data_IF_933205725873
#
_entry.id   IF_933205725873
#
_cell.length_a   1.000
_cell.length_b   1.000
_cell.length_c   1.000
_cell.angle_alpha   90.00
_cell.angle_beta   90.00
_cell.angle_gamma   90.00
#
_symmetry.space_group_name_H-M   'P 1'
#
loop_
_entity.id
_entity.type
_entity.pdbx_description
1 polymer ?
#
# COMPACT_ATOMS: atom_id res chain seq x y z
N UNK A 1 -7.40 -1.89 7.29
CA UNK A 1 -7.62 0.05 6.51
C UNK A 1 -8.15 0.59 8.18
N UNK A 2 -9.09 0.36 8.60
CA UNK A 2 -9.87 1.35 9.44
C UNK A 2 -8.77 2.01 10.44
N UNK A 3 -7.79 0.90 10.98
CA UNK A 3 -6.96 1.18 11.75
C UNK A 3 -6.48 2.53 12.32
N UNK A 4 -5.61 2.45 11.11
CA UNK A 4 -4.83 3.64 10.17
C UNK A 4 -5.57 4.76 10.43
N UNK A 5 -6.61 4.91 10.45
CA UNK A 5 -7.38 6.00 10.24
C UNK A 5 -7.85 6.71 11.82
N UNK A 6 -7.22 5.88 12.98
CA UNK A 6 -7.52 6.11 13.92
C UNK A 6 -5.85 6.72 14.70
N UNK A 7 -5.21 6.31 13.96
CA UNK A 7 -4.07 6.87 14.79
C UNK A 7 -4.08 8.38 14.59
N UNK A 8 -3.68 9.36 15.87
CA UNK A 8 -4.26 10.92 15.85
C UNK A 8 -2.51 11.56 15.34
N UNK A 9 -1.57 10.83 15.56
CA UNK A 9 -0.31 12.08 15.84
C UNK A 9 1.00 10.59 15.08
N UNK A 10 1.43 11.28 14.67
CA UNK A 10 3.18 10.53 14.10
C UNK A 10 3.42 9.70 15.28
N UNK A 11 3.81 10.41 16.47
CA UNK A 11 4.37 9.88 17.83
C UNK A 11 3.69 8.48 18.20
N UNK A 12 2.62 7.81 17.83
CA UNK A 12 1.69 7.30 18.29
C UNK A 12 2.23 5.84 16.79
N UNK A 13 3.22 6.07 16.12
CA UNK A 13 3.55 5.28 15.17
C UNK A 13 4.83 4.50 15.51
N UNK A 14 4.68 3.00 15.66
CA UNK A 14 5.91 2.47 16.24
C UNK A 14 6.98 2.74 15.65
N UNK A 15 8.16 2.77 16.36
CA UNK A 15 9.56 2.85 15.47
C UNK A 15 9.75 4.28 15.09
N UNK A 16 8.85 5.11 14.57
CA UNK A 16 9.07 6.43 14.34
C UNK A 16 9.89 7.31 15.05
N UNK A 17 11.45 7.02 15.23
CA UNK A 17 12.36 7.54 15.70
C UNK A 17 13.60 7.04 14.86
N UNK A 18 14.74 8.32 15.53
CA UNK A 18 16.00 7.80 15.16
C UNK A 18 16.75 6.63 15.33
N UNK A 19 16.45 6.02 16.00
CA UNK A 19 16.77 4.58 16.80
C UNK A 19 16.51 3.51 15.76
N UNK A 20 15.23 3.60 15.41
CA UNK A 20 14.55 2.19 15.27
C UNK A 20 14.09 2.31 13.47
N UNK A 21 14.13 3.63 13.05
CA UNK A 21 13.74 3.69 11.74
C UNK A 21 14.86 4.04 10.64
N UNK A 22 15.38 3.36 9.72
CA UNK A 22 16.82 3.30 9.13
C UNK A 22 16.24 5.26 8.23
N UNK A 23 15.19 5.33 7.84
CA UNK A 23 15.20 6.81 7.20
C UNK A 23 13.82 7.64 8.07
N UNK A 24 13.97 7.89 9.45
CA UNK A 24 13.03 8.40 10.37
C UNK A 24 12.34 9.46 9.61
N UNK A 25 12.94 10.89 8.81
CA UNK A 25 12.35 11.81 8.48
C UNK A 25 11.46 11.53 7.31
N UNK A 26 11.41 10.48 6.28
CA UNK A 26 10.19 9.93 5.40
C UNK A 26 9.08 9.55 5.89
N UNK A 27 8.65 10.03 6.49
CA UNK A 27 7.27 9.41 7.36
C UNK A 27 6.04 10.65 6.51
N UNK A 28 4.71 10.32 6.47
CA UNK A 28 3.50 11.50 6.45
C UNK A 28 2.27 10.29 7.18
N UNK A 29 1.77 10.81 8.39
CA UNK A 29 0.51 10.16 8.40
C UNK A 29 -0.46 10.48 7.64
N UNK A 30 -0.60 11.62 6.81
CA UNK A 30 -1.61 12.30 6.25
C UNK A 30 -1.91 11.52 4.87
N UNK A 31 -0.53 11.22 4.03
CA UNK A 31 -0.68 10.43 2.81
C UNK A 31 -1.09 8.45 3.18
N UNK A 32 -0.64 8.32 4.77
CA UNK A 32 -0.89 7.01 4.74
C UNK A 32 -2.11 6.89 5.04
N UNK A 33 -2.83 7.48 5.52
CA UNK A 33 -4.27 7.82 5.88
C UNK A 33 -5.36 8.04 4.78
N UNK A 34 -4.81 8.66 3.71
CA UNK A 34 -5.23 9.36 2.39
C UNK A 34 -5.13 7.48 1.92
N UNK A 35 -4.53 6.96 1.78
CA UNK A 35 -4.23 5.57 1.16
C UNK A 35 -5.39 4.42 1.85
N UNK A 36 -5.63 4.70 3.02
CA UNK A 36 -6.40 3.78 4.29
C UNK A 36 -7.64 4.21 4.16
N UNK A 37 -7.81 5.56 3.35
CA UNK A 37 -9.86 6.23 2.86
C UNK A 37 -9.65 5.50 1.94
N UNK A 38 -9.11 5.71 1.08
CA UNK A 38 -8.77 5.27 -0.69
C UNK A 38 -9.08 3.53 -0.67
N UNK A 39 -8.77 2.51 0.70
CA UNK A 39 -8.30 1.32 0.17
C UNK A 39 -10.36 1.05 0.67
N UNK A 40 -10.36 1.43 1.88
CA UNK A 40 -12.05 1.40 2.19
C UNK A 40 -12.97 1.91 1.38
N UNK A 41 -13.21 3.09 0.55
CA UNK A 41 -13.94 3.67 -0.15
C UNK A 41 -13.81 2.42 -1.62
N UNK A 42 -12.86 2.23 -2.11
CA UNK A 42 -12.66 0.96 -3.13
C UNK A 42 -13.05 -0.10 -2.90
N UNK A 43 -13.06 -0.47 -1.69
CA UNK A 43 -13.31 -2.48 -1.28
C UNK A 43 -11.58 -3.03 -1.90
N UNK A 44 -11.69 -4.32 -1.53
CA UNK A 44 -10.32 -4.92 -1.55
C UNK A 44 -11.04 -6.34 -2.18
N UNK A 45 -10.79 -6.52 -3.99
CA UNK A 45 -11.73 -7.36 -4.85
C UNK A 45 -9.94 -8.78 -4.52
N UNK A 46 -10.83 -9.96 -4.79
CA UNK A 46 -9.90 -11.14 -5.35
C UNK A 46 -9.61 -10.89 -6.69
N UNK A 47 -8.29 -10.99 -6.92
CA UNK A 47 -7.90 -11.24 -8.61
C UNK A 47 -7.73 -12.58 -8.38
N UNK A 48 -8.34 -13.04 -9.57
CA UNK A 48 -8.33 -14.51 -10.25
C UNK A 48 -7.15 -14.54 -11.76
N UNK A 49 -6.31 -15.67 -11.16
CA UNK A 49 -5.05 -15.47 -12.01
C UNK A 49 -5.29 -16.25 -13.31
N UNK A 50 -6.72 -17.08 -13.53
CA UNK A 50 -6.97 -17.11 -14.80
C UNK A 50 -7.74 -16.46 -15.42
N UNK A 51 -8.32 -14.76 -14.85
CA UNK A 51 -8.68 -13.55 -15.72
C UNK A 51 -7.55 -12.71 -15.62
N UNK A 52 -6.38 -12.79 -15.17
CA UNK A 52 -5.69 -12.14 -15.31
C UNK A 52 -4.24 -12.62 -16.54
N UNK A 53 -4.46 -13.65 -16.61
CA UNK A 53 -3.45 -14.85 -17.31
C UNK A 53 -3.47 -14.16 -18.53
N UNK A 54 -2.06 -13.34 -19.13
CA UNK A 54 -1.47 -12.81 -20.21
C UNK A 54 -1.44 -13.73 -21.07
N UNK A 55 -2.32 -13.74 -22.75
CA UNK A 55 -2.58 -14.55 -23.68
C UNK A 55 -0.97 -15.39 -24.26
N UNK A 56 -0.91 -16.48 -25.31
CA UNK A 56 0.45 -16.76 -25.24
C UNK A 56 0.81 -15.91 -26.32
N UNK A 57 -0.07 -15.12 -27.21
CA UNK A 57 0.62 -14.10 -28.20
C UNK A 57 1.40 -13.11 -27.52
N UNK A 58 0.32 -12.51 -26.25
CA UNK A 58 1.13 -11.52 -25.99
C UNK A 58 2.54 -11.38 -24.90
N UNK A 59 2.38 -12.99 -24.76
CA UNK A 59 4.27 -13.21 -23.98
C UNK A 59 4.89 -13.56 -24.99
N UNK A 60 4.37 -13.96 -26.25
CA UNK A 60 5.66 -14.40 -27.52
C UNK A 60 6.12 -12.91 -27.68
N UNK A 61 5.10 -11.83 -27.75
CA UNK A 61 5.38 -10.60 -28.13
C UNK A 61 6.38 -9.90 -27.30
N UNK A 62 6.17 -10.00 -25.80
CA UNK A 62 7.20 -9.59 -24.91
C UNK A 62 8.26 -10.19 -24.31
N UNK A 63 8.70 -11.57 -25.09
CA UNK A 63 9.53 -12.59 -24.42
C UNK A 63 10.63 -12.06 -26.06
N UNK A 64 11.49 -11.25 -24.97
CA UNK A 64 13.09 -10.78 -25.96
C UNK A 64 13.61 -11.97 -25.81
#
# INVERSE_FOLDING_TARGET
>A
MADVLKVKDQNQIPELNVYQCGTYTMHSLEEAQDIARHIIERDVRINSNDELALPKEKLQELHI
#
